data_IF_943854028764
#
_entry.id   IF_943854028764
#
_cell.length_a   1.000
_cell.length_b   1.000
_cell.length_c   1.000
_cell.angle_alpha   90.00
_cell.angle_beta   90.00
_cell.angle_gamma   90.00
#
_symmetry.space_group_name_H-M   'P 1'
#
loop_
_entity.id
_entity.type
_entity.pdbx_description
1 polymer ?
#
# COMPACT_ATOMS: atom_id res chain seq x y z
N UNK A 1 -42.61 46.19 -25.06
CA UNK A 1 -41.16 46.86 -25.00
C UNK A 1 -41.05 47.18 -23.63
N UNK A 2 -40.60 46.30 -22.71
CA UNK A 2 -40.66 46.76 -21.20
C UNK A 2 -39.59 47.63 -21.27
N UNK A 3 -39.86 49.16 -20.39
CA UNK A 3 -38.93 49.85 -19.59
C UNK A 3 -37.87 49.35 -19.01
N UNK A 4 -36.57 49.21 -19.21
CA UNK A 4 -35.62 48.75 -18.60
C UNK A 4 -35.21 49.39 -17.01
N UNK A 5 -35.71 51.02 -16.95
CA UNK A 5 -35.69 51.49 -15.78
C UNK A 5 -36.94 51.02 -15.07
N UNK A 6 -37.97 50.76 -15.67
CA UNK A 6 -39.43 49.84 -14.72
C UNK A 6 -39.35 48.73 -14.16
N UNK A 7 -38.21 48.01 -15.03
CA UNK A 7 -37.77 46.88 -14.65
C UNK A 7 -36.34 46.65 -13.60
N UNK A 8 -35.72 48.07 -13.11
CA UNK A 8 -35.23 47.89 -12.66
C UNK A 8 -35.29 48.75 -11.08
N UNK A 9 -36.71 48.83 -11.22
CA UNK A 9 -37.39 49.93 -10.15
C UNK A 9 -37.98 48.80 -9.47
N UNK A 10 -38.58 47.49 -10.39
CA UNK A 10 -39.86 47.00 -9.79
C UNK A 10 -38.33 45.77 -9.09
N UNK A 11 -37.00 45.56 -9.46
CA UNK A 11 -36.14 44.50 -9.09
C UNK A 11 -35.70 44.91 -7.68
N UNK A 12 -35.34 46.45 -7.55
CA UNK A 12 -34.72 47.14 -6.63
C UNK A 12 -35.83 47.01 -5.41
N UNK A 13 -37.36 47.53 -5.31
CA UNK A 13 -38.43 46.75 -4.64
C UNK A 13 -38.56 45.68 -4.25
N UNK A 14 -38.49 44.24 -5.18
CA UNK A 14 -38.06 42.89 -4.66
C UNK A 14 -37.30 42.72 -3.47
N UNK A 15 -35.72 43.58 -3.94
CA UNK A 15 -34.96 42.98 -3.15
C UNK A 15 -35.39 43.43 -1.65
N UNK A 16 -35.63 44.59 -1.55
CA UNK A 16 -35.90 45.73 -0.43
C UNK A 16 -37.21 44.50 0.49
N UNK A 17 -37.89 43.94 -0.72
CA UNK A 17 -39.25 43.40 0.34
C UNK A 17 -38.53 42.10 0.79
N UNK A 18 -37.48 41.53 0.14
CA UNK A 18 -37.23 40.41 0.66
C UNK A 18 -36.55 40.36 1.88
N UNK A 19 -35.60 41.57 2.32
CA UNK A 19 -34.20 41.65 3.00
C UNK A 19 -35.37 42.11 4.13
N UNK A 20 -36.64 42.71 4.12
CA UNK A 20 -37.37 43.05 5.20
C UNK A 20 -38.08 41.97 5.56
N UNK A 21 -38.49 41.11 4.84
CA UNK A 21 -38.73 39.58 5.31
C UNK A 21 -38.29 39.06 6.06
N UNK A 22 -36.82 38.44 5.67
CA UNK A 22 -35.59 37.94 6.24
C UNK A 22 -35.51 38.75 7.08
N UNK A 23 -35.49 39.64 7.77
CA UNK A 23 -35.18 40.93 8.78
C UNK A 23 -36.51 40.53 10.19
N UNK A 24 -37.84 39.94 9.75
CA UNK A 24 -39.13 39.71 10.22
C UNK A 24 -38.93 38.22 11.10
N UNK A 25 -38.48 37.30 10.43
CA UNK A 25 -38.61 36.47 10.48
C UNK A 25 -36.88 35.85 12.00
N UNK A 26 -36.45 36.39 12.08
CA UNK A 26 -35.79 36.42 13.03
C UNK A 26 -36.11 36.78 14.66
N UNK A 27 -37.57 37.73 14.53
CA UNK A 27 -38.27 37.62 16.01
C UNK A 27 -38.92 36.68 16.59
N UNK A 28 -38.86 35.68 16.94
CA UNK A 28 -39.56 35.04 18.04
C UNK A 28 -40.00 35.10 19.24
N UNK A 29 -41.86 35.98 18.80
CA UNK A 29 -42.64 36.11 20.79
C UNK A 29 -44.14 36.01 20.34
N UNK A 30 -45.05 35.38 20.26
CA UNK A 30 -46.64 34.92 19.87
C UNK A 30 -46.76 36.32 20.70
N UNK A 31 -48.49 36.73 20.81
CA UNK A 31 -49.74 35.80 20.12
C UNK A 31 -50.79 35.83 19.57
N UNK A 32 -51.51 35.30 18.61
CA UNK A 32 -53.30 35.28 18.41
C UNK A 32 -53.90 36.10 18.09
N UNK A 33 -54.82 35.79 17.23
CA UNK A 33 -56.20 36.30 16.21
C UNK A 33 -55.68 37.00 14.83
N UNK A 34 -55.82 36.77 13.81
CA UNK A 34 -57.77 35.79 12.92
C UNK A 34 -57.25 35.75 11.90
N UNK A 35 -58.61 34.62 11.58
CA UNK A 35 -58.52 33.87 10.43
C UNK A 35 -59.27 35.10 8.96
N UNK A 36 -59.18 34.58 7.88
CA UNK A 36 -58.69 35.51 6.46
C UNK A 36 -59.11 36.23 5.90
N UNK A 37 -58.77 37.00 5.36
CA UNK A 37 -59.02 38.01 4.23
C UNK A 37 -58.41 36.82 2.98
N UNK A 38 -58.98 37.24 1.77
CA UNK A 38 -58.22 36.86 0.99
C UNK A 38 -57.16 37.34 0.23
N UNK A 39 -55.99 37.00 0.17
CA UNK A 39 -54.81 37.60 -0.21
C UNK A 39 -54.39 36.90 -1.20
N UNK A 40 -54.76 37.34 -2.08
CA UNK A 40 -54.11 36.81 -4.14
C UNK A 40 -52.67 36.84 -3.69
N UNK A 41 -51.94 35.44 -3.79
CA UNK A 41 -50.92 34.49 -3.80
C UNK A 41 -50.26 35.35 -4.53
N UNK A 42 -49.26 36.93 -4.30
CA UNK A 42 -48.28 36.70 -5.80
C UNK A 42 -47.71 35.61 -5.55
N UNK A 43 -47.15 35.41 -7.17
CA UNK A 43 -46.26 34.42 -7.28
C UNK A 43 -44.68 34.55 -6.26
N UNK A 44 -44.31 32.77 -5.99
CA UNK A 44 -43.13 33.20 -5.16
C UNK A 44 -42.01 33.93 -5.94
N UNK A 45 -41.15 34.78 -6.29
CA UNK A 45 -40.57 35.40 -6.21
C UNK A 45 -39.44 35.41 -6.04
N UNK A 46 -38.73 33.64 -6.39
CA UNK A 46 -37.51 33.04 -6.10
C UNK A 46 -36.42 34.20 -6.65
N UNK A 47 -35.53 34.77 -5.38
CA UNK A 47 -34.74 36.03 -5.66
C UNK A 47 -33.67 35.10 -6.29
N UNK A 48 -33.51 35.22 -7.55
CA UNK A 48 -32.01 34.88 -8.35
C UNK A 48 -30.72 35.20 -7.72
N UNK A 49 -30.44 35.96 -6.41
CA UNK A 49 -29.60 36.26 -5.61
C UNK A 49 -29.47 34.67 -4.90
N UNK A 50 -30.30 34.15 -3.97
CA UNK A 50 -30.04 33.01 -3.59
C UNK A 50 -29.71 32.04 -4.21
N UNK A 51 -30.78 32.01 -5.19
CA UNK A 51 -29.40 30.79 -6.60
C UNK A 51 -27.99 30.95 -6.53
N UNK A 52 -28.11 32.44 -7.10
CA UNK A 52 -26.69 33.05 -7.35
C UNK A 52 -25.61 33.04 -5.69
N UNK A 53 -26.34 32.83 -4.51
CA UNK A 53 -25.44 32.34 -3.69
C UNK A 53 -25.28 30.98 -3.31
N UNK A 54 -25.63 30.17 -4.16
CA UNK A 54 -25.92 28.61 -4.05
C UNK A 54 -25.00 28.38 -5.27
N UNK A 55 -24.71 29.24 -6.60
CA UNK A 55 -23.74 28.89 -8.01
C UNK A 55 -22.91 29.81 -7.27
N UNK A 56 -22.27 30.59 -6.67
CA UNK A 56 -21.15 31.19 -6.56
C UNK A 56 -19.82 30.28 -6.69
N UNK A 57 -19.91 28.47 -6.87
CA UNK A 57 -18.83 27.73 -7.43
C UNK A 57 -18.98 28.00 -8.61
N UNK A 58 -19.56 28.41 -9.19
CA UNK A 58 -19.79 28.51 -11.14
C UNK A 58 -20.31 27.42 -11.37
N UNK A 59 -20.66 27.53 -12.74
CA UNK A 59 -21.57 26.40 -13.20
C UNK A 59 -20.12 25.35 -13.49
N UNK A 60 -20.28 23.88 -13.18
CA UNK A 60 -19.41 23.09 -13.28
C UNK A 60 -18.86 22.72 -14.88
N UNK A 61 -17.83 22.84 -15.45
CA UNK A 61 -17.40 23.26 -16.54
C UNK A 61 -18.26 22.28 -17.81
N UNK A 62 -18.72 22.45 -18.66
CA UNK A 62 -19.61 21.48 -19.69
C UNK A 62 -18.91 20.27 -19.91
N UNK A 63 -17.67 19.91 -19.97
CA UNK A 63 -16.41 18.98 -19.90
C UNK A 63 -16.98 18.69 -18.54
N UNK A 64 -17.07 19.01 -17.55
CA UNK A 64 -17.64 18.09 -16.18
C UNK A 64 -18.69 17.67 -16.68
N UNK A 65 -19.71 18.40 -16.90
CA UNK A 65 -21.24 17.35 -17.57
C UNK A 65 -21.01 16.98 -18.24
N UNK A 66 -20.41 16.29 -19.26
CA UNK A 66 -20.27 15.74 -20.32
C UNK A 66 -19.57 14.35 -19.70
N UNK A 67 -18.32 14.34 -18.63
CA UNK A 67 -17.71 13.54 -18.35
C UNK A 67 -18.12 12.91 -17.19
N UNK A 68 -18.92 13.66 -16.09
CA UNK A 68 -20.20 13.30 -15.34
C UNK A 68 -21.71 12.40 -16.10
N UNK A 69 -21.76 12.85 -17.08
CA UNK A 69 -22.89 12.26 -18.23
C UNK A 69 -21.85 10.50 -18.57
N UNK A 70 -20.98 11.03 -19.26
CA UNK A 70 -19.88 9.65 -19.34
C UNK A 70 -19.71 8.40 -18.37
N UNK A 71 -19.63 9.41 -17.08
CA UNK A 71 -19.05 8.00 -16.31
C UNK A 71 -19.95 7.97 -14.61
N UNK A 72 -21.10 8.27 -15.17
CA UNK A 72 -22.17 8.25 -13.94
C UNK A 72 -22.11 7.34 -12.84
N UNK A 73 -21.54 6.55 -13.13
CA UNK A 73 -21.63 4.91 -12.37
C UNK A 73 -20.71 5.36 -11.49
N UNK A 74 -19.31 6.08 -12.29
CA UNK A 74 -18.37 5.95 -11.43
C UNK A 74 -18.20 6.63 -10.33
N UNK A 75 -18.58 8.04 -10.88
CA UNK A 75 -18.63 9.40 -9.73
C UNK A 75 -19.59 8.59 -8.57
N UNK A 76 -21.00 8.07 -8.74
CA UNK A 76 -21.95 7.06 -7.52
C UNK A 76 -20.90 6.55 -6.49
N UNK A 77 -21.04 5.87 -7.50
CA UNK A 77 -19.39 4.82 -6.56
C UNK A 77 -19.01 5.27 -5.95
N UNK A 78 -17.93 6.65 -6.60
CA UNK A 78 -16.33 6.53 -5.75
C UNK A 78 -17.52 7.69 -4.64
N UNK A 79 -18.20 8.19 -4.99
CA UNK A 79 -19.56 9.25 -3.68
C UNK A 79 -19.69 8.15 -2.50
N UNK A 80 -20.19 6.73 -2.98
CA UNK A 80 -20.42 6.00 -1.80
C UNK A 80 -19.09 5.55 -1.20
N UNK A 81 -18.04 5.06 -1.90
CA UNK A 81 -17.18 4.67 -0.80
C UNK A 81 -16.83 5.77 -0.04
N UNK A 82 -16.23 7.24 -0.37
CA UNK A 82 -15.85 8.24 0.37
C UNK A 82 -16.98 8.27 1.58
N UNK A 83 -18.35 8.32 1.43
CA UNK A 83 -18.94 8.18 2.38
C UNK A 83 -19.01 6.90 3.50
N UNK A 84 -18.75 6.10 2.72
CA UNK A 84 -18.42 4.74 3.85
C UNK A 84 -17.40 4.95 4.85
N UNK A 85 -15.85 4.77 4.26
CA UNK A 85 -14.97 4.91 4.96
C UNK A 85 -14.15 6.64 5.40
N UNK A 86 -14.61 7.41 4.51
CA UNK A 86 -14.24 9.14 5.08
C UNK A 86 -15.54 10.02 4.89
N UNK A 87 -16.34 10.09 5.67
CA UNK A 87 -17.53 10.56 5.61
C UNK A 87 -17.23 11.82 6.05
N UNK A 88 -16.76 12.15 7.31
CA UNK A 88 -15.85 13.74 7.24
C UNK A 88 -15.43 14.43 6.38
N UNK A 89 -14.57 13.88 5.50
CA UNK A 89 -13.79 14.24 4.43
C UNK A 89 -14.70 14.40 3.24
N UNK A 90 -16.29 14.10 3.14
CA UNK A 90 -16.41 13.93 2.10
C UNK A 90 -16.76 15.16 0.43
N UNK A 91 -16.87 16.44 2.02
CA UNK A 91 -16.84 18.03 1.03
C UNK A 91 -15.40 18.36 0.85
N UNK A 92 -14.66 17.97 1.40
CA UNK A 92 -13.11 18.50 1.16
C UNK A 92 -12.54 17.17 -0.65
N UNK A 93 -12.84 15.92 -0.36
CA UNK A 93 -12.88 15.22 -1.52
C UNK A 93 -13.23 15.58 -2.67
N UNK A 94 -14.91 15.40 -2.81
CA UNK A 94 -15.32 15.92 -3.75
C UNK A 94 -15.37 17.55 -4.19
N UNK A 95 -15.05 18.21 -3.89
CA UNK A 95 -14.32 19.92 -3.97
C UNK A 95 -13.56 19.10 -4.83
N UNK A 96 -12.41 18.48 -4.83
CA UNK A 96 -11.19 18.41 -5.92
C UNK A 96 -11.29 18.24 -7.00
N UNK A 97 -10.59 18.40 -8.22
CA UNK A 97 -10.72 17.86 -9.48
C UNK A 97 -10.83 16.53 -9.48
N UNK A 98 -11.41 15.92 -11.00
CA UNK A 98 -11.47 14.63 -11.15
C UNK A 98 -10.04 14.00 -11.12
N UNK A 99 -8.91 14.06 -11.35
CA UNK A 99 -7.61 13.65 -11.55
C UNK A 99 -7.12 13.70 -9.56
N UNK A 100 -7.38 15.06 -9.63
CA UNK A 100 -6.75 14.58 -8.10
C UNK A 100 -7.55 14.36 -6.63
N UNK A 101 -8.99 14.12 -7.02
CA UNK A 101 -9.61 13.41 -5.83
C UNK A 101 -9.21 11.84 -5.18
N UNK A 102 -8.73 11.21 -6.52
CA UNK A 102 -8.59 9.91 -6.68
C UNK A 102 -7.62 10.03 -4.77
N UNK A 103 -7.01 10.81 -5.27
CA UNK A 103 -5.48 10.64 -4.32
C UNK A 103 -5.76 11.46 -3.30
N UNK A 104 -6.64 12.53 -2.82
CA UNK A 104 -6.91 13.08 -2.12
C UNK A 104 -7.89 12.04 -1.19
N UNK A 105 -8.35 11.23 -1.35
CA UNK A 105 -8.98 10.07 -0.88
C UNK A 105 -8.12 8.88 -0.79
N UNK A 106 -7.02 8.48 -1.48
CA UNK A 106 -6.30 7.62 -0.96
C UNK A 106 -5.38 8.39 0.53
N UNK A 107 -4.79 9.48 0.48
CA UNK A 107 -4.28 10.47 1.33
C UNK A 107 -5.02 10.23 2.60
N UNK A 108 -6.23 10.55 3.02
CA UNK A 108 -6.77 10.76 4.02
C UNK A 108 -7.14 8.88 4.51
N UNK A 109 -7.42 7.78 3.46
CA UNK A 109 -7.64 7.00 3.61
C UNK A 109 -6.57 5.81 4.49
N UNK A 110 -5.20 6.38 4.09
CA UNK A 110 -3.87 5.98 4.38
C UNK A 110 -3.39 6.93 5.88
N UNK A 111 -3.96 7.60 5.98
CA UNK A 111 -3.74 8.34 7.50
C UNK A 111 -4.54 7.39 8.23
N UNK A 112 -5.18 7.15 8.27
CA UNK A 112 -6.59 6.24 8.87
C UNK A 112 -7.16 4.83 9.29
N UNK A 113 -6.37 4.31 8.03
CA UNK A 113 -6.63 2.63 7.68
C UNK A 113 -4.94 2.14 7.41
N UNK A 114 -4.84 2.17 6.09
CA UNK A 114 -3.52 1.80 5.87
C UNK A 114 -3.08 2.34 4.71
N UNK A 115 -1.65 2.62 4.24
CA UNK A 115 -1.04 2.75 2.70
C UNK A 115 -2.14 1.99 1.68
N UNK A 116 -2.41 3.43 0.60
CA UNK A 116 -2.59 2.11 -0.39
C UNK A 116 -1.90 2.73 -1.57
N UNK A 117 -1.62 1.57 -2.51
CA UNK A 117 -0.64 1.83 -3.60
C UNK A 117 -0.96 2.86 -4.83
N UNK A 118 -0.22 3.82 -4.91
CA UNK A 118 -0.21 4.89 -5.92
C UNK A 118 0.54 4.20 -7.18
N UNK A 119 -0.57 3.98 -8.17
CA UNK A 119 -0.05 3.58 -9.55
C UNK A 119 0.40 5.14 -10.06
N UNK A 120 1.90 5.16 -10.03
CA UNK A 120 2.44 6.42 -10.47
C UNK A 120 2.50 6.56 -12.04
N UNK A 121 1.38 5.60 -12.87
CA UNK A 121 1.04 5.84 -13.84
C UNK A 121 0.25 6.93 -14.22
N UNK A 122 0.61 7.52 -15.38
CA UNK A 122 -0.71 8.96 -15.99
C UNK A 122 -1.66 7.84 -16.46
N UNK A 123 -2.54 7.84 -15.52
CA UNK A 123 -3.88 7.22 -15.93
C UNK A 123 -4.93 7.08 -14.25
N UNK A 124 -4.22 6.88 -12.94
CA UNK A 124 -4.91 6.57 -11.99
C UNK A 124 -5.95 7.15 -12.11
N UNK A 125 -7.40 6.45 -11.93
CA UNK A 125 -8.91 7.46 -12.08
C UNK A 125 -9.54 7.03 -10.89
N UNK A 126 -10.68 7.45 -10.63
CA UNK A 126 -11.66 7.23 -9.85
C UNK A 126 -12.02 6.23 -10.17
N UNK A 127 -12.28 5.64 -11.62
CA UNK A 127 -12.19 3.87 -12.26
C UNK A 127 -11.72 2.86 -11.75
N UNK A 128 -9.98 3.59 -12.08
CA UNK A 128 -9.30 2.19 -11.34
C UNK A 128 -9.27 2.26 -9.97
N UNK A 129 -9.38 3.33 -8.77
CA UNK A 129 -9.99 2.94 -7.34
C UNK A 129 -11.25 1.84 -7.18
N UNK A 130 -11.79 2.03 -7.87
CA UNK A 130 -13.73 1.79 -8.14
C UNK A 130 -13.15 -0.47 -7.90
N UNK A 131 -11.93 -0.84 -9.04
CA UNK A 131 -12.11 -1.64 -9.59
C UNK A 131 -11.69 -2.73 -8.63
N UNK A 132 -10.80 -2.31 -7.47
CA UNK A 132 -10.02 -2.85 -6.18
C UNK A 132 -9.67 -2.36 -5.48
N UNK A 133 -9.39 -2.62 -4.16
CA UNK A 133 -8.88 -2.16 -2.80
C UNK A 133 -7.21 -1.81 -3.86
N UNK A 134 -6.63 -1.16 -3.90
CA UNK A 134 -4.79 -0.35 -4.51
C UNK A 134 -4.43 -0.89 -3.29
N UNK A 135 -4.13 -2.12 -2.31
CA UNK A 135 -3.03 -2.24 -1.99
C UNK A 135 -1.55 -1.98 -1.55
N UNK A 136 -1.15 -1.56 -0.66
CA UNK A 136 -0.01 -0.88 -1.26
C UNK A 136 1.18 -2.45 -1.04
N UNK A 137 1.59 -2.98 -2.19
CA UNK A 137 2.46 -4.15 -1.94
C UNK A 137 4.30 -3.95 -1.23
N UNK A 138 3.89 -4.76 -0.47
CA UNK A 138 5.83 -5.30 0.44
C UNK A 138 6.24 -6.32 0.24
N UNK A 139 5.62 -7.36 -0.84
CA UNK A 139 6.23 -8.55 -0.96
C UNK A 139 7.52 -8.35 -1.65
N UNK A 140 8.43 -9.27 -1.75
CA UNK A 140 9.89 -9.39 -1.82
C UNK A 140 9.67 -10.11 -3.59
N UNK A 141 10.19 -9.10 -4.48
CA UNK A 141 9.91 -9.15 -5.86
C UNK A 141 11.17 -9.66 -6.47
N UNK A 142 11.33 -10.52 -7.74
CA UNK A 142 12.64 -11.12 -8.55
C UNK A 142 13.42 -9.63 -8.59
N UNK A 143 13.33 -8.73 -8.77
CA UNK A 143 13.80 -7.27 -8.87
C UNK A 143 14.76 -7.32 -7.81
N UNK A 144 14.00 -7.80 -6.57
CA UNK A 144 14.44 -7.09 -4.70
C UNK A 144 15.88 -8.19 -4.71
N UNK A 145 15.45 -9.26 -5.58
CA UNK A 145 16.29 -10.74 -5.67
C UNK A 145 17.47 -10.62 -6.20
N UNK A 146 17.49 -9.86 -7.41
CA UNK A 146 18.66 -9.25 -8.32
C UNK A 146 19.04 -8.33 -7.70
N UNK A 147 18.89 -7.30 -6.98
CA UNK A 147 19.61 -5.99 -6.72
C UNK A 147 19.70 -6.28 -5.41
N UNK A 148 19.68 -7.96 -4.86
CA UNK A 148 20.12 -7.50 -3.45
C UNK A 148 21.73 -6.70 -2.93
N UNK A 149 22.33 -6.11 -3.76
CA UNK A 149 23.87 -5.71 -3.53
C UNK A 149 23.35 -4.12 -2.82
N UNK A 150 22.10 -3.62 -3.42
CA UNK A 150 22.05 -2.52 -1.72
C UNK A 150 21.52 -3.26 -0.25
N UNK A 151 21.32 -4.24 -0.29
CA UNK A 151 20.68 -4.57 0.86
C UNK A 151 21.81 -4.23 2.09
N UNK A 152 21.44 -4.53 3.45
CA UNK A 152 22.18 -4.40 4.06
C UNK A 152 23.05 -5.92 4.17
N UNK A 153 23.95 -5.43 5.00
CA UNK A 153 25.42 -6.55 5.52
C UNK A 153 24.03 -7.73 5.85
N UNK A 154 23.07 -7.40 6.69
CA UNK A 154 21.87 -8.46 7.67
C UNK A 154 21.33 -9.08 6.95
N UNK A 155 20.67 -8.55 5.87
CA UNK A 155 19.93 -9.18 5.13
C UNK A 155 20.23 -9.85 3.78
N UNK A 156 21.83 -9.77 3.15
CA UNK A 156 22.45 -10.42 2.62
C UNK A 156 22.62 -11.75 2.96
N UNK A 157 23.56 -11.63 4.38
CA UNK A 157 23.83 -12.79 5.01
C UNK A 157 22.46 -14.18 5.82
N UNK A 158 21.50 -13.15 5.49
CA UNK A 158 19.74 -14.07 5.75
C UNK A 158 19.58 -14.49 4.51
N UNK A 159 19.46 -13.82 3.27
CA UNK A 159 19.27 -14.22 2.18
C UNK A 159 20.01 -15.59 1.66
N UNK A 160 21.11 -15.41 2.22
CA UNK A 160 22.36 -16.80 1.33
C UNK A 160 21.95 -17.73 2.43
N UNK A 161 20.91 -17.95 3.33
CA UNK A 161 20.46 -19.02 4.22
C UNK A 161 18.98 -19.72 3.20
N UNK A 162 18.20 -19.05 2.70
CA UNK A 162 16.86 -19.01 2.41
C UNK A 162 16.90 -19.68 1.01
N UNK A 163 16.04 -20.90 0.77
CA UNK A 163 15.80 -21.00 -0.62
C UNK A 163 15.47 -19.85 -1.42
N UNK A 164 15.96 -19.96 -2.47
CA UNK A 164 15.69 -19.25 -4.15
C UNK A 164 14.01 -19.80 -4.51
N UNK A 165 12.84 -18.85 -4.25
CA UNK A 165 11.90 -19.07 -4.51
C UNK A 165 11.56 -18.97 -6.73
N UNK A 166 12.52 -18.78 -6.86
CA UNK A 166 12.88 -18.67 -8.56
C UNK A 166 13.77 -19.16 -9.31
N UNK A 167 14.32 -20.08 -8.70
CA UNK A 167 15.72 -21.19 -9.09
C UNK A 167 14.82 -22.57 -9.55
N UNK A 168 13.32 -22.27 -9.09
CA UNK A 168 12.52 -23.69 -9.60
C UNK A 168 11.74 -23.21 -10.84
N UNK A 169 11.44 -22.47 -10.80
CA UNK A 169 10.57 -21.49 -11.81
C UNK A 169 11.02 -21.86 -13.37
N UNK A 170 12.38 -21.32 -13.57
CA UNK A 170 13.40 -21.00 -14.56
C UNK A 170 13.65 -22.39 -14.94
N UNK A 171 13.27 -23.82 -14.19
CA UNK A 171 13.68 -25.06 -14.56
C UNK A 171 12.40 -25.78 -15.58
N UNK A 172 11.14 -25.49 -14.85
CA UNK A 172 9.64 -25.62 -15.41
C UNK A 172 9.48 -25.34 -16.65
N UNK A 173 9.72 -23.63 -17.38
CA UNK A 173 9.43 -23.48 -18.37
C UNK A 173 10.57 -23.52 -19.05
N UNK A 174 12.29 -23.68 -19.01
CA UNK A 174 12.62 -23.65 -19.88
C UNK A 174 12.63 -25.45 -20.64
N UNK A 175 12.03 -26.08 -19.76
CA UNK A 175 11.96 -27.40 -20.65
C UNK A 175 12.86 -28.09 -21.46
N UNK A 176 13.89 -27.91 -20.08
CA UNK A 176 15.75 -28.22 -20.04
C UNK A 176 15.98 -29.77 -19.37
N UNK A 177 15.73 -30.56 -19.85
CA UNK A 177 15.85 -31.82 -19.48
C UNK A 177 17.54 -31.89 -19.25
N UNK A 178 17.97 -31.19 -19.75
CA UNK A 178 19.77 -31.64 -19.72
C UNK A 178 20.97 -30.55 -20.06
N UNK A 179 20.03 -29.51 -19.35
CA UNK A 179 21.31 -28.42 -19.37
C UNK A 179 21.43 -27.78 -18.26
N UNK A 180 22.33 -26.73 -18.02
CA UNK A 180 22.75 -26.54 -16.42
C UNK A 180 21.85 -25.66 -16.04
N UNK A 181 20.85 -26.10 -14.94
CA UNK A 181 20.21 -24.95 -14.31
C UNK A 181 20.63 -24.03 -13.86
N UNK A 182 19.39 -23.27 -14.38
CA UNK A 182 19.33 -21.19 -13.71
C UNK A 182 20.04 -21.79 -12.59
N UNK A 183 20.95 -21.89 -11.94
CA UNK A 183 21.61 -21.96 -10.48
C UNK A 183 22.44 -20.84 -9.83
N UNK A 184 22.18 -19.55 -10.79
CA UNK A 184 23.07 -18.75 -10.74
C UNK A 184 22.40 -17.55 -10.33
N UNK A 185 21.25 -17.58 -9.59
CA UNK A 185 20.42 -16.21 -8.67
C UNK A 185 21.51 -16.60 -7.37
N UNK A 186 21.40 -17.31 -6.58
CA UNK A 186 22.08 -17.56 -4.99
C UNK A 186 23.59 -17.65 -5.40
N UNK A 187 24.41 -17.34 -6.50
CA UNK A 187 26.03 -16.98 -6.22
C UNK A 187 26.26 -16.10 -6.18
N UNK A 188 25.86 -15.11 -6.51
CA UNK A 188 26.34 -13.61 -6.57
C UNK A 188 25.94 -13.12 -4.98
N UNK A 189 25.10 -13.71 -4.48
CA UNK A 189 24.37 -13.30 -2.78
C UNK A 189 25.61 -13.97 -1.94
N UNK A 190 25.24 -15.44 -2.11
CA UNK A 190 26.37 -16.11 -1.80
C UNK A 190 28.50 -15.87 -1.84
N UNK A 191 28.71 -15.22 -3.15
CA UNK A 191 29.70 -14.46 -3.21
C UNK A 191 30.10 -13.28 -2.10
N UNK A 192 28.97 -12.35 -2.46
CA UNK A 192 28.78 -11.19 -1.26
C UNK A 192 29.10 -11.78 0.19
N UNK A 193 28.12 -12.64 0.36
CA UNK A 193 28.39 -13.63 2.03
C UNK A 193 29.55 -13.72 2.23
N UNK A 194 30.22 -14.67 0.83
CA UNK A 194 31.66 -14.90 1.63
C UNK A 194 32.51 -13.52 1.75
N UNK A 195 32.30 -12.82 1.70
CA UNK A 195 33.25 -11.43 1.50
C UNK A 195 33.11 -10.42 3.19
N UNK A 196 31.75 -10.97 3.79
CA UNK A 196 31.51 -11.19 5.11
C UNK A 196 31.86 -11.66 6.21
N UNK A 197 31.47 -12.97 5.75
CA UNK A 197 31.68 -13.97 7.21
C UNK A 197 32.61 -14.90 6.88
N UNK A 198 33.57 -14.93 5.19
CA UNK A 198 34.27 -15.51 4.62
C UNK A 198 33.37 -17.01 4.18
N UNK A 199 34.47 -17.35 2.86
CA UNK A 199 34.41 -18.49 2.36
C UNK A 199 34.16 -19.98 2.83
N UNK A 200 34.55 -20.60 4.35
CA UNK A 200 34.71 -21.01 5.05
C UNK A 200 33.58 -21.35 5.61
N UNK A 201 32.51 -20.40 6.03
CA UNK A 201 30.97 -20.52 6.61
C UNK A 201 30.11 -20.77 5.71
N UNK A 202 30.02 -20.39 4.02
CA UNK A 202 29.50 -20.16 2.68
C UNK A 202 29.49 -21.63 2.33
N UNK A 203 30.29 -22.42 2.47
CA UNK A 203 30.30 -23.47 2.26
C UNK A 203 29.77 -24.44 3.22
N UNK A 204 29.42 -24.23 4.08
CA UNK A 204 28.51 -24.99 4.83
C UNK A 204 26.81 -24.64 4.52
N UNK A 205 26.10 -23.86 4.14
CA UNK A 205 25.11 -23.49 3.08
C UNK A 205 24.86 -24.46 2.42
N UNK A 206 23.57 -25.29 2.46
CA UNK A 206 22.90 -25.55 1.08
C UNK A 206 23.07 -25.44 -0.17
N UNK A 207 23.51 -26.36 -1.33
CA UNK A 207 23.21 -25.51 -2.23
C UNK A 207 22.55 -24.73 -2.68
N UNK A 208 20.75 -25.50 -2.36
CA UNK A 208 19.60 -24.76 -2.65
C UNK A 208 19.03 -23.44 -1.39
N UNK A 209 20.38 -24.02 -0.61
CA UNK A 209 19.76 -23.42 0.80
C UNK A 209 18.47 -24.11 1.34
N UNK A 210 17.22 -23.28 2.60
CA UNK A 210 16.89 -24.19 3.50
C UNK A 210 15.78 -23.51 3.24
N UNK A 211 14.65 -24.35 2.95
CA UNK A 211 13.34 -24.01 2.96
C UNK A 211 12.44 -23.52 4.30
N UNK A 212 11.91 -22.55 4.17
CA UNK A 212 11.28 -21.73 5.00
C UNK A 212 10.32 -22.76 6.37
N UNK A 213 9.80 -23.80 6.10
CA UNK A 213 9.57 -24.70 7.04
C UNK A 213 10.31 -25.50 8.30
N UNK A 214 11.49 -25.09 7.11
CA UNK A 214 12.68 -26.00 7.87
C UNK A 214 13.38 -25.00 8.71
N UNK A 215 13.41 -23.61 8.43
CA UNK A 215 13.74 -22.64 9.03
C UNK A 215 13.15 -22.59 10.23
N UNK A 216 11.69 -22.46 10.00
CA UNK A 216 11.10 -22.27 11.73
C UNK A 216 11.22 -23.10 11.74
N UNK A 217 11.15 -24.63 11.96
CA UNK A 217 11.53 -25.95 12.86
C UNK A 217 12.88 -25.84 13.81
N UNK A 218 13.96 -25.11 13.19
CA UNK A 218 15.51 -24.88 13.93
C UNK A 218 15.37 -23.41 14.51
N UNK A 219 14.62 -22.47 14.12
CA UNK A 219 14.73 -20.98 14.87
C UNK A 219 13.85 -20.61 15.37
N UNK A 220 12.29 -20.98 15.33
CA UNK A 220 11.70 -20.57 16.01
C UNK A 220 12.01 -20.69 17.80
N UNK A 221 11.28 -19.95 18.60
CA UNK A 221 11.98 -19.81 19.67
C UNK A 221 13.54 -19.72 20.41
N UNK A 222 13.89 -19.27 19.40
CA UNK A 222 15.47 -18.97 19.83
C UNK A 222 15.76 -17.56 19.37
N UNK A 223 17.20 -17.03 19.71
CA UNK A 223 17.37 -15.57 19.25
C UNK A 223 17.35 -15.46 17.44
N UNK A 224 17.22 -16.43 17.05
CA UNK A 224 17.11 -16.43 15.46
C UNK A 224 15.86 -16.42 15.12
N UNK A 225 14.54 -16.10 15.35
CA UNK A 225 13.11 -16.67 14.92
C UNK A 225 12.88 -15.78 13.77
N UNK A 226 13.86 -14.76 13.54
CA UNK A 226 13.73 -13.66 12.59
C UNK A 226 13.72 -13.87 11.06
N UNK A 227 14.75 -15.12 11.00
CA UNK A 227 15.22 -15.75 9.90
C UNK A 227 14.15 -16.65 9.08
N UNK A 228 12.90 -17.47 9.81
CA UNK A 228 11.99 -18.16 9.38
C UNK A 228 10.96 -17.04 8.99
N UNK A 229 10.79 -15.77 9.93
CA UNK A 229 9.72 -14.72 9.12
C UNK A 229 10.06 -13.92 7.48
N UNK A 230 11.68 -14.10 7.40
CA UNK A 230 12.89 -13.55 6.15
C UNK A 230 12.20 -14.21 5.42
N UNK A 231 12.64 -16.06 5.83
CA UNK A 231 11.99 -16.69 4.87
C UNK A 231 10.45 -16.56 3.97
N UNK A 232 9.86 -16.26 4.96
CA UNK A 232 8.38 -16.34 4.51
C UNK A 232 8.11 -15.01 3.60
N UNK A 233 8.45 -14.43 4.10
CA UNK A 233 8.98 -12.48 3.06
C UNK A 233 9.42 -12.73 1.80
N UNK A 234 10.34 -13.86 1.53
CA UNK A 234 11.36 -14.00 0.72
C UNK A 234 10.40 -14.81 -0.39
N UNK A 235 9.57 -15.60 -0.04
CA UNK A 235 8.65 -16.98 -0.51
C UNK A 235 7.59 -16.26 -0.63
N UNK A 236 7.00 -15.22 -0.46
CA UNK A 236 5.98 -14.61 -0.43
C UNK A 236 4.53 -15.53 0.40
N UNK A 237 5.13 -16.23 1.26
CA UNK A 237 4.31 -17.13 1.79
C UNK A 237 4.16 -16.41 3.80
N UNK A 238 4.12 -15.41 3.88
CA UNK A 238 3.70 -15.15 5.28
C UNK A 238 2.62 -15.05 5.25
N UNK A 239 1.67 -15.15 4.88
CA UNK A 239 0.20 -15.09 5.11
C UNK A 239 -0.71 -13.89 5.49
N UNK A 240 0.67 -12.74 5.12
CA UNK A 240 -0.11 -11.32 5.04
C UNK A 240 -0.52 -10.64 3.72
N UNK A 241 -1.63 -10.03 3.40
CA UNK A 241 -1.14 -9.80 1.87
C UNK A 241 -0.73 -8.90 1.27
N UNK A 242 -0.09 -7.51 1.99
CA UNK A 242 0.62 -7.01 2.17
C UNK A 242 2.03 -7.57 1.76
N UNK A 243 2.28 -8.16 2.57
CA UNK A 243 3.90 -8.97 2.47
C UNK A 243 3.99 -9.91 1.59
N UNK A 244 2.47 -10.54 1.08
CA UNK A 244 3.27 -11.98 -0.14
C UNK A 244 2.65 -10.84 -1.57
N UNK A 245 2.18 -9.52 -1.53
CA UNK A 245 1.67 -9.15 -2.56
C UNK A 245 3.22 -8.16 -3.70
N UNK A 246 3.46 -8.66 -4.07
CA UNK A 246 4.72 -8.56 -5.22
C UNK A 246 4.06 -7.25 -6.28
N UNK A 247 4.88 -5.93 -5.96
CA UNK A 247 4.92 -4.66 -6.90
C UNK A 247 3.93 -4.84 -8.57
N UNK A 248 5.29 -5.49 -8.68
CA UNK A 248 5.32 -6.31 -10.71
C UNK A 248 4.18 -7.09 -10.71
N UNK A 249 3.71 -7.74 -10.27
CA UNK A 249 2.65 -8.71 -10.24
C UNK A 249 1.12 -7.77 -10.20
N UNK A 250 1.21 -6.60 -9.96
CA UNK A 250 0.07 -5.89 -9.77
C UNK A 250 -0.15 -5.16 -10.90
N UNK A 251 1.15 -4.77 -11.59
CA UNK A 251 1.93 -3.36 -12.28
C UNK A 251 1.25 -4.42 -13.83
N UNK A 252 1.57 -5.43 -13.50
CA UNK A 252 1.18 -6.52 -14.99
C UNK A 252 0.20 -7.08 -14.81
N UNK A 253 -1.09 -6.69 -13.87
CA UNK A 253 -2.49 -7.50 -13.96
C UNK A 253 -1.94 -8.75 -14.06
N UNK A 254 -1.00 -9.33 -13.09
CA UNK A 254 -0.68 -11.10 -12.83
C UNK A 254 -1.08 -11.78 -11.62
N UNK A 255 -1.73 -10.90 -10.78
CA UNK A 255 -1.94 -11.02 -9.68
C UNK A 255 -3.07 -12.26 -9.46
N UNK A 256 -2.38 -13.62 -9.06
CA UNK A 256 -2.78 -15.18 -8.71
C UNK A 256 -3.76 -14.62 -7.96
N UNK A 257 -5.02 -14.31 -8.24
CA UNK A 257 -6.03 -14.19 -7.12
C UNK A 257 -7.15 -13.59 -7.44
N UNK A 258 -8.26 -13.49 -6.68
CA UNK A 258 -9.72 -12.56 -7.07
C UNK A 258 -9.24 -11.53 -6.66
N UNK A 259 -9.62 -9.64 -7.12
CA UNK A 259 -9.21 -8.91 -6.74
C UNK A 259 -9.94 -8.36 -5.84
N UNK A 260 -9.94 -8.16 -4.91
CA UNK A 260 -10.09 -7.65 -3.15
C UNK A 260 -10.96 -6.74 -3.94
N UNK A 261 -12.49 -6.88 -3.63
CA UNK A 261 -13.53 -5.64 -3.99
C UNK A 261 -13.83 -4.97 -2.63
N UNK A 262 -13.94 -3.74 -2.34
CA UNK A 262 -14.59 -2.61 -1.57
C UNK A 262 -15.18 -3.13 -0.49
N UNK A 263 -15.40 -4.01 0.47
CA UNK A 263 -16.09 -4.34 1.53
C UNK A 263 -15.63 -4.12 2.35
N UNK A 264 -16.61 -3.86 3.75
CA UNK A 264 -15.73 -4.00 5.24
C UNK A 264 -15.09 -4.55 5.75
N UNK A 265 -15.58 -5.75 5.40
CA UNK A 265 -14.66 -7.06 5.76
C UNK A 265 -13.42 -7.33 5.04
N UNK A 266 -13.03 -6.81 4.08
CA UNK A 266 -11.95 -7.07 3.46
C UNK A 266 -11.38 -5.72 3.77
N UNK A 267 -11.50 -4.38 3.90
CA UNK A 267 -10.93 -3.68 4.60
C UNK A 267 -10.61 -3.89 5.71
N UNK A 268 -10.97 -4.51 6.61
CA UNK A 268 -10.72 -4.69 8.15
C UNK A 268 -10.02 -5.85 8.34
N UNK A 269 -9.85 -6.70 7.43
CA UNK A 269 -8.37 -7.70 6.80
C UNK A 269 -7.29 -7.25 6.86
N UNK A 270 -7.57 -6.10 5.59
CA UNK A 270 -6.22 -5.75 5.29
C UNK A 270 -5.97 -4.66 6.37
N UNK A 271 -6.73 -3.90 7.08
CA UNK A 271 -6.11 -3.28 8.13
C UNK A 271 -5.38 -3.92 9.44
N UNK A 272 -6.17 -5.27 9.64
CA UNK A 272 -5.90 -6.15 9.98
C UNK A 272 -4.26 -6.74 10.36
N UNK A 273 -3.96 -7.41 9.17
CA UNK A 273 -2.79 -7.55 7.90
C UNK A 273 -1.47 -6.38 7.98
N UNK A 274 -2.10 -5.25 7.66
CA UNK A 274 -1.31 -3.72 7.71
C UNK A 274 -0.52 -4.12 9.43
N UNK A 275 -1.42 -4.05 10.23
CA UNK A 275 -1.15 -4.38 12.00
C UNK A 275 0.48 -5.08 11.94
N UNK A 276 -0.10 -6.63 11.48
CA UNK A 276 0.57 -7.69 11.62
C UNK A 276 1.83 -7.55 10.84
N UNK A 277 1.91 -6.76 9.66
CA UNK A 277 2.74 -6.81 9.21
C UNK A 277 3.77 -5.95 9.69
N UNK A 278 4.16 -4.82 10.78
CA UNK A 278 4.38 -4.23 11.67
C UNK A 278 5.72 -5.20 12.23
N UNK A 279 4.75 -6.21 12.87
CA UNK A 279 5.55 -6.93 14.34
C UNK A 279 6.65 -8.07 13.20
N UNK A 280 6.10 -8.29 12.06
CA UNK A 280 7.36 -9.04 10.64
C UNK A 280 8.02 -8.38 10.67
N UNK A 281 7.85 -7.33 9.97
CA UNK A 281 9.53 -5.75 9.90
C UNK A 281 10.08 -5.90 11.17
N UNK A 282 10.08 -5.53 11.93
CA UNK A 282 10.63 -5.36 13.12
C UNK A 282 11.54 -6.86 13.97
N UNK A 283 10.41 -8.06 13.78
CA UNK A 283 11.33 -9.53 13.62
C UNK A 283 12.62 -9.61 12.76
N UNK A 284 12.46 -8.99 11.56
CA UNK A 284 13.47 -9.15 10.11
C UNK A 284 14.23 -8.19 10.50
N UNK A 285 13.93 -7.07 10.94
CA UNK A 285 15.36 -6.07 11.39
C UNK A 285 15.93 -6.42 12.60
N UNK A 286 15.29 -6.71 13.62
CA UNK A 286 16.31 -7.24 14.83
C UNK A 286 17.03 -8.74 14.71
N UNK A 287 16.39 -9.10 13.55
CA UNK A 287 17.42 -10.57 13.39
C UNK A 287 18.57 -10.45 12.18
N UNK A 288 18.46 -9.18 11.25
CA UNK A 288 19.64 -8.49 10.64
C UNK A 288 20.37 -7.65 11.26
N UNK A 289 20.24 -6.88 12.56
CA UNK A 289 20.76 -6.08 13.22
C UNK A 289 21.73 -6.80 14.32
N UNK A 290 21.05 -8.29 14.34
CA UNK A 290 22.24 -9.62 15.49
C UNK A 290 23.06 -10.37 14.48
N UNK A 291 22.51 -10.14 12.95
CA UNK A 291 23.33 -10.86 12.18
C UNK A 291 24.90 -9.30 12.29
N UNK A 292 24.56 -8.34 11.72
CA UNK A 292 25.96 -7.26 12.07
C UNK A 292 26.26 -6.99 12.64
N UNK A 293 25.70 -6.94 14.03
CA UNK A 293 26.58 -6.59 15.49
C UNK A 293 28.14 -7.50 15.27
N UNK A 294 28.00 -8.80 15.15
CA UNK A 294 28.91 -9.75 15.32
C UNK A 294 29.07 -11.02 14.15
N UNK A 295 28.98 -10.51 12.50
CA UNK A 295 28.98 -11.46 11.38
C UNK A 295 29.57 -12.47 11.43
N UNK A 296 30.36 -12.81 11.58
CA UNK A 296 31.30 -14.06 12.04
C UNK A 296 30.89 -15.06 12.84
N UNK A 297 31.06 -14.28 14.21
CA UNK A 297 30.61 -15.08 15.49
C UNK A 297 29.16 -15.57 15.51
N UNK A 298 27.91 -14.49 15.33
CA UNK A 298 26.50 -15.17 15.16
C UNK A 298 26.33 -15.89 13.63
N UNK A 299 26.87 -15.72 12.96
CA UNK A 299 26.67 -16.42 11.77
C UNK A 299 27.42 -17.96 11.91
N UNK A 300 28.33 -18.17 12.62
CA UNK A 300 28.58 -19.15 13.13
C UNK A 300 27.51 -20.21 13.53
N UNK A 301 27.13 -18.91 14.85
CA UNK A 301 26.67 -19.65 15.80
C UNK A 301 25.47 -19.96 15.20
N UNK A 302 24.31 -19.39 14.04
CA UNK A 302 23.54 -19.74 13.42
C UNK A 302 23.51 -20.80 12.57
N UNK A 303 24.40 -21.07 11.76
CA UNK A 303 25.05 -22.40 11.29
C UNK A 303 24.86 -23.59 12.02
N UNK A 304 25.51 -23.42 12.91
CA UNK A 304 25.59 -24.76 13.65
C UNK A 304 24.27 -25.21 14.76
N UNK A 305 23.49 -23.71 14.90
CA UNK A 305 21.90 -24.32 14.69
C UNK A 305 21.17 -25.10 13.61
N UNK A 306 21.64 -24.27 12.69
CA UNK A 306 21.05 -24.97 11.39
C UNK A 306 21.64 -26.57 11.03
N UNK A 307 22.32 -26.70 11.24
CA UNK A 307 22.91 -27.73 11.39
C UNK A 307 22.85 -29.02 12.61
N UNK A 308 21.96 -28.99 13.00
CA UNK A 308 21.24 -29.56 14.49
C UNK A 308 22.33 -30.17 15.26
N UNK A 309 23.11 -29.57 15.33
CA UNK A 309 24.53 -29.54 16.44
C UNK A 309 24.32 -31.00 16.87
N UNK A 310 25.42 -32.19 16.07
CA UNK A 310 26.53 -32.86 16.78
C UNK A 310 27.78 -33.31 16.10
N UNK A 311 28.08 -32.54 14.62
CA UNK A 311 29.30 -32.91 14.26
C UNK A 311 29.84 -31.28 13.57
N UNK A 312 29.72 -29.86 14.02
CA UNK A 312 30.17 -28.49 13.73
C UNK A 312 30.80 -28.24 14.63
N UNK A 313 30.91 -29.11 15.28
CA UNK A 313 32.14 -28.43 16.48
C UNK A 313 33.42 -29.37 15.62
N UNK A 314 33.94 -29.27 14.61
CA UNK A 314 34.98 -29.03 14.02
C UNK A 314 36.09 -28.29 14.70
N UNK A 315 37.08 -27.90 15.33
CA UNK A 315 37.76 -27.17 15.68
C UNK A 315 38.19 -26.87 14.02
N UNK A 316 38.55 -25.05 13.60
CA UNK A 316 38.87 -24.72 12.62
C UNK A 316 40.39 -25.26 13.07
N UNK A 317 40.64 -26.59 11.71
CA UNK A 317 42.55 -26.75 11.97
C UNK A 317 42.44 -25.89 10.48
N UNK A 318 42.84 -24.75 10.90
CA UNK A 318 43.11 -24.36 9.96
C UNK A 318 44.73 -24.84 9.46
N UNK A 319 44.95 -25.52 8.55
CA UNK A 319 45.90 -26.50 8.20
C UNK A 319 47.03 -25.72 8.37
N UNK A 320 47.96 -26.16 8.57
CA UNK A 320 49.66 -25.04 9.15
C UNK A 320 50.01 -25.33 7.95
N UNK A 321 49.76 -25.87 6.76
CA UNK A 321 50.13 -24.98 5.49
C UNK A 321 50.00 -23.99 4.90
N UNK A 322 49.43 -23.26 5.45
CA UNK A 322 48.89 -21.82 5.17
C UNK A 322 49.94 -20.28 5.95
N UNK A 323 50.85 -21.69 6.84
CA UNK A 323 51.66 -20.37 7.61
C UNK A 323 52.69 -20.13 6.71
N UNK A 324 52.87 -19.26 6.09
CA UNK A 324 54.31 -18.97 5.47
C UNK A 324 55.47 -19.45 6.25
N UNK A 325 55.84 -20.28 5.52
CA UNK A 325 57.44 -20.48 6.15
C UNK A 325 58.40 -19.14 6.23
N UNK A 326 58.91 -18.82 7.82
CA UNK A 326 59.92 -17.93 7.83
C UNK A 326 60.62 -18.24 6.88
N UNK A 327 61.18 -17.09 6.15
CA UNK A 327 62.28 -17.06 4.83
C UNK A 327 63.46 -16.46 6.17
N UNK A 328 64.47 -17.80 6.71
CA UNK A 328 65.73 -17.29 7.19
C UNK A 328 66.31 -17.04 6.36
#
# INVERSE_FOLDING_TARGET
>A
MYDLEMLRWLNEQAHFRAVELANKDVSLSAPVAEKPKAVVKAPPVFPLSVLGRKLLGGPPSLAYYVELLEQGDTVIGFRNLVREYLPEYEVDILAEDLHTRAMRFMRFFSEKFFPLYEDMNEGFTTASLLSNIPTRPMGFSEESYHAFADFRPGYILALSLVESPWDQELMDEAGVEDGDPMQGGRVPILEAASELVGRALIRLIPDEGWAPDRLHYLTDDTEFEGLGDFADWVCCQTGLYHLDTQASSIEMGLMEGEPMPWTRDNVEELVGDWQQSADIWDSLHRFALLLEQDPESTFRRLLALLHDNQDIVLPMVIPKEQLTLPLG
#
